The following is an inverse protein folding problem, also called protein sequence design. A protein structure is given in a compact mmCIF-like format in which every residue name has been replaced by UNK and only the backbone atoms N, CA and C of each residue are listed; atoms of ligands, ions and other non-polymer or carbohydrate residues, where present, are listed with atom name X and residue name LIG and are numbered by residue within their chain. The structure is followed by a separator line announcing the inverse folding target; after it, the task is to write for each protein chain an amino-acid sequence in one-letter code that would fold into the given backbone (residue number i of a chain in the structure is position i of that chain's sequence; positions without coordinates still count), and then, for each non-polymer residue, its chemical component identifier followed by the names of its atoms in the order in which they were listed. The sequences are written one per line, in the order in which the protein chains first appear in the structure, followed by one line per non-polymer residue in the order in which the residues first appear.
data_IF_592680755500
#
_entry.id   IF_592680755500
#
_cell.length_a   1.000
_cell.length_b   1.000
_cell.length_c   1.000
_cell.angle_alpha   90.00
_cell.angle_beta   90.00
_cell.angle_gamma   90.00
#
_symmetry.space_group_name_H-M   'P 1'
#
loop_
_entity.id
_entity.type
_entity.pdbx_description
1 polymer ?
#
# COMPACT_ATOMS: atom_id res chain seq x y z
N UNK A 1 -5.45 -81.24 7.57
CA UNK A 1 -4.59 -80.47 8.68
C UNK A 1 -4.78 -78.92 8.31
N UNK A 2 -4.71 -77.71 9.00
CA UNK A 2 -5.05 -76.56 9.20
C UNK A 2 -5.02 -75.83 8.07
N UNK A 3 -5.65 -74.78 8.71
CA UNK A 3 -6.57 -73.74 7.26
C UNK A 3 -4.96 -72.76 7.57
N UNK A 4 -4.58 -71.51 6.53
CA UNK A 4 -3.56 -70.64 6.59
C UNK A 4 -4.33 -69.75 5.93
N UNK A 5 -5.17 -68.60 6.74
CA UNK A 5 -5.73 -67.56 5.57
C UNK A 5 -4.97 -66.67 5.52
N UNK A 6 -4.82 -65.72 4.16
CA UNK A 6 -4.13 -64.56 3.86
C UNK A 6 -5.11 -63.69 4.37
N UNK A 7 -4.39 -62.85 5.33
CA UNK A 7 -5.01 -61.57 5.73
C UNK A 7 -4.65 -60.78 4.28
N UNK A 8 -5.67 -59.89 4.00
CA UNK A 8 -5.55 -58.09 3.24
C UNK A 8 -4.37 -57.24 4.56
N UNK A 9 -3.39 -56.94 3.64
CA UNK A 9 -2.58 -55.47 4.44
C UNK A 9 -3.26 -54.25 3.96
N UNK A 10 -4.13 -54.05 4.63
CA UNK A 10 -4.46 -52.23 4.54
C UNK A 10 -3.68 -51.36 4.96
N UNK A 11 -3.01 -50.89 3.91
CA UNK A 11 -2.09 -50.05 3.96
C UNK A 11 -2.82 -48.34 4.10
N UNK A 12 -3.40 -48.59 5.13
CA UNK A 12 -3.66 -46.97 5.92
C UNK A 12 -2.33 -45.52 5.84
N UNK A 13 -2.60 -45.06 4.46
CA UNK A 13 -1.43 -43.91 4.71
C UNK A 13 -1.94 -42.88 5.27
N UNK A 14 -1.96 -42.88 6.41
CA UNK A 14 -1.96 -41.59 7.40
C UNK A 14 -1.49 -40.44 6.52
N UNK A 15 -1.78 -39.36 6.08
CA UNK A 15 -1.87 -38.41 5.69
C UNK A 15 -1.78 -37.37 6.76
N UNK A 16 -0.52 -37.27 7.45
CA UNK A 16 -0.26 -36.20 8.35
C UNK A 16 -0.30 -35.07 7.09
N UNK A 17 -1.59 -34.11 7.65
CA UNK A 17 -1.54 -32.65 7.32
C UNK A 17 -1.06 -32.15 8.67
N UNK A 18 0.59 -31.54 8.38
CA UNK A 18 0.99 -31.01 9.18
C UNK A 18 0.34 -29.57 9.33
N UNK A 19 -0.67 -29.51 10.24
CA UNK A 19 -1.47 -27.88 9.90
C UNK A 19 0.17 -27.47 10.29
N UNK A 20 0.27 -26.00 9.09
CA UNK A 20 1.35 -25.56 9.10
C UNK A 20 1.04 -24.39 10.61
N UNK A 21 1.20 -24.45 11.62
CA UNK A 21 0.69 -22.71 12.34
C UNK A 21 0.89 -21.66 11.34
N UNK A 22 -0.11 -20.73 11.55
CA UNK A 22 0.43 -19.68 10.69
C UNK A 22 1.27 -18.97 11.56
N UNK A 23 2.36 -18.33 10.44
CA UNK A 23 3.55 -17.36 11.43
C UNK A 23 2.01 -16.86 12.41
N UNK A 24 3.21 -16.37 13.40
CA UNK A 24 2.23 -15.74 14.11
C UNK A 24 2.43 -14.56 13.50
N UNK A 25 1.32 -13.78 13.28
CA UNK A 25 1.59 -12.40 12.56
C UNK A 25 1.73 -11.67 13.23
N UNK A 26 2.79 -11.13 13.15
CA UNK A 26 4.02 -10.16 13.92
C UNK A 26 2.76 -8.77 14.36
N UNK A 27 3.32 -8.59 15.45
CA UNK A 27 2.32 -8.29 16.45
C UNK A 27 2.24 -6.96 16.01
N UNK A 28 0.56 -6.42 16.98
CA UNK A 28 0.13 -5.58 16.80
C UNK A 28 0.44 -4.48 18.05
N UNK A 29 0.20 -3.16 17.94
CA UNK A 29 0.40 -2.27 19.15
C UNK A 29 -0.37 -1.05 19.27
N UNK A 30 -0.17 -0.08 20.00
CA UNK A 30 -0.53 1.44 20.08
C UNK A 30 0.35 1.80 19.64
N UNK A 31 0.38 3.23 19.06
CA UNK A 31 1.73 4.62 18.85
C UNK A 31 0.08 5.06 19.85
N UNK A 32 0.90 6.56 21.02
CA UNK A 32 0.53 7.27 21.44
C UNK A 32 1.14 8.63 20.75
N UNK A 33 0.28 9.40 20.65
CA UNK A 33 0.23 11.16 19.70
C UNK A 33 1.01 10.57 18.77
N UNK A 34 0.63 9.97 18.03
CA UNK A 34 1.32 10.00 16.09
C UNK A 34 1.54 11.03 15.87
N UNK A 35 2.47 11.54 15.16
CA UNK A 35 3.30 12.67 14.55
C UNK A 35 2.20 13.10 13.64
N UNK A 36 1.62 12.33 12.52
CA UNK A 36 0.80 12.29 11.94
C UNK A 36 -0.63 11.98 12.01
N UNK A 37 -1.69 13.31 11.81
CA UNK A 37 -3.45 12.84 11.84
C UNK A 37 -3.50 11.98 11.00
N UNK A 38 -2.70 11.37 10.37
CA UNK A 38 -3.43 10.59 9.31
C UNK A 38 -3.91 9.07 10.30
N UNK A 39 -2.52 8.94 10.63
CA UNK A 39 -2.37 7.50 11.53
C UNK A 39 -3.45 7.20 12.80
N UNK A 40 -4.21 8.55 13.40
CA UNK A 40 -5.16 8.76 13.98
C UNK A 40 -6.28 8.81 13.57
N UNK A 41 -6.61 8.97 12.31
CA UNK A 41 -7.80 9.37 11.92
C UNK A 41 -8.11 7.68 11.26
N UNK A 42 -7.16 7.16 10.91
CA UNK A 42 -7.48 5.74 9.91
C UNK A 42 -7.79 4.24 11.14
N UNK A 43 -7.57 4.49 11.97
CA UNK A 43 -7.82 3.69 13.38
C UNK A 43 -9.00 3.98 13.99
N UNK A 44 -10.20 4.79 13.49
CA UNK A 44 -11.41 4.89 14.14
C UNK A 44 -12.04 5.85 12.81
N UNK A 45 -13.38 5.68 13.22
CA UNK A 45 -14.66 5.92 12.81
C UNK A 45 -14.92 7.56 11.94
N UNK A 46 -14.74 8.51 13.57
CA UNK A 46 -14.37 9.41 13.45
C UNK A 46 -13.87 10.22 14.34
N UNK A 47 -13.51 11.63 14.49
CA UNK A 47 -12.73 12.05 15.17
C UNK A 47 -11.28 11.94 15.22
N UNK A 48 -10.26 12.40 16.17
CA UNK A 48 -8.78 11.97 16.24
C UNK A 48 -9.10 11.58 18.01
N UNK A 49 -7.86 10.78 18.76
CA UNK A 49 -7.95 10.23 19.54
C UNK A 49 -6.90 10.85 20.33
N UNK A 50 -5.37 11.28 19.20
CA UNK A 50 -4.13 11.13 19.67
C UNK A 50 -3.41 9.62 20.07
N UNK A 51 -4.36 8.38 19.37
CA UNK A 51 -3.31 7.06 19.16
C UNK A 51 -3.65 6.54 17.72
N UNK A 52 -2.41 5.48 17.41
CA UNK A 52 -2.83 4.86 16.09
C UNK A 52 -2.67 3.62 16.84
N UNK A 53 -3.58 2.22 16.65
CA UNK A 53 -3.42 1.19 16.71
C UNK A 53 -3.87 0.65 15.72
N UNK A 54 -2.53 -0.22 15.39
CA UNK A 54 -2.68 -1.45 14.42
C UNK A 54 -2.78 -3.00 15.03
N UNK A 55 -3.38 -4.00 14.47
CA UNK A 55 -3.25 -5.17 14.33
C UNK A 55 -2.14 -6.08 14.14
N UNK A 56 -1.24 -5.82 13.16
CA UNK A 56 -0.05 -6.36 12.97
C UNK A 56 0.66 -5.13 12.29
N UNK A 57 2.48 -5.08 12.53
CA UNK A 57 3.56 -4.31 12.12
C UNK A 57 3.53 -4.27 10.42
N UNK A 58 3.22 -5.23 10.12
CA UNK A 58 3.71 -6.12 9.38
C UNK A 58 5.15 -6.50 8.75
N UNK A 59 5.94 -6.92 9.54
CA UNK A 59 7.45 -7.11 9.25
C UNK A 59 7.62 -8.40 8.88
N UNK A 60 6.66 -9.27 8.10
CA UNK A 60 6.17 -10.67 7.26
C UNK A 60 5.93 -10.24 5.94
N UNK A 61 5.64 -8.25 5.22
CA UNK A 61 5.26 -8.35 4.35
C UNK A 61 6.28 -7.15 3.23
N UNK A 62 6.86 -7.05 2.44
CA UNK A 62 7.14 -6.42 1.89
C UNK A 62 6.17 -5.34 0.81
N UNK A 63 6.62 -3.84 0.99
CA UNK A 63 6.32 -3.39 0.06
C UNK A 63 7.14 -2.60 -0.96
N UNK A 64 7.04 -2.23 -2.38
CA UNK A 64 7.39 -2.18 -3.86
C UNK A 64 7.19 -0.50 -3.63
N UNK A 65 7.82 0.02 -3.50
CA UNK A 65 7.80 1.43 -3.62
C UNK A 65 7.81 1.83 -5.01
N UNK A 66 7.35 1.83 -5.86
CA UNK A 66 7.63 2.34 -7.58
C UNK A 66 7.04 3.43 -7.89
N UNK A 67 8.47 4.56 -7.29
CA UNK A 67 8.66 6.27 -7.45
C UNK A 67 10.35 6.74 -8.05
N UNK A 68 10.32 7.69 -7.07
CA UNK A 68 11.73 8.16 -7.40
C UNK A 68 12.80 7.93 -6.57
N UNK A 69 12.87 6.51 -5.97
CA UNK A 69 13.59 6.06 -5.01
C UNK A 69 13.44 5.84 -3.29
N UNK A 70 14.40 5.76 -2.52
CA UNK A 70 13.85 5.77 -1.02
C UNK A 70 15.36 6.07 -0.91
N UNK A 71 15.48 7.21 0.34
CA UNK A 71 17.02 7.64 1.22
C UNK A 71 17.21 6.26 2.31
N UNK A 72 17.26 5.24 2.01
CA UNK A 72 17.27 3.97 2.60
C UNK A 72 18.65 4.45 4.24
N UNK A 73 19.13 5.24 4.07
CA UNK A 73 19.62 5.97 5.42
C UNK A 73 18.62 6.71 6.06
N UNK A 74 18.04 7.14 5.71
CA UNK A 74 16.94 7.69 6.72
C UNK A 74 16.33 6.95 8.17
N UNK A 75 16.43 7.65 9.46
CA UNK A 75 16.45 7.21 10.74
C UNK A 75 15.11 6.38 10.59
N UNK A 76 14.44 6.80 9.82
CA UNK A 76 12.69 6.42 10.77
C UNK A 76 12.63 4.75 9.66
N UNK A 77 13.19 4.77 8.90
CA UNK A 77 13.22 3.14 8.12
C UNK A 77 14.09 2.12 9.16
N UNK A 78 14.82 1.77 9.83
CA UNK A 78 15.35 1.35 10.77
C UNK A 78 16.44 0.13 10.14
N UNK A 79 16.92 0.22 9.01
CA UNK A 79 17.28 -0.38 7.82
C UNK A 79 16.39 -1.29 6.95
N UNK A 80 15.02 -1.10 7.12
CA UNK A 80 14.02 -1.77 6.49
C UNK A 80 13.95 -1.56 4.84
N UNK A 81 14.90 -1.06 4.52
CA UNK A 81 15.08 -0.82 2.97
C UNK A 81 15.61 -1.88 2.07
N UNK A 82 15.76 -2.33 1.56
CA UNK A 82 16.25 -3.72 1.16
C UNK A 82 16.70 -3.06 -0.55
N UNK A 83 17.63 -3.92 -0.88
CA UNK A 83 18.30 -3.34 -2.58
C UNK A 83 17.53 -3.85 -2.95
N UNK A 84 16.90 -2.41 -4.22
CA UNK A 84 16.02 -2.47 -5.04
C UNK A 84 16.29 -2.37 -6.40
N UNK A 85 15.80 -1.63 -7.10
CA UNK A 85 15.92 -1.46 -8.54
C UNK A 85 16.04 -0.46 -9.32
N UNK A 86 17.15 0.40 -9.67
CA UNK A 86 16.93 1.58 -10.44
C UNK A 86 16.82 1.52 -12.33
N UNK A 87 15.46 1.72 -12.60
CA UNK A 87 15.20 1.59 -14.38
C UNK A 87 15.78 2.94 -15.13
N UNK A 88 16.37 4.09 -14.18
CA UNK A 88 16.85 5.08 -14.79
C UNK A 88 17.85 4.67 -15.03
N UNK A 89 18.84 4.32 -14.51
CA UNK A 89 20.39 4.52 -15.09
C UNK A 89 20.91 2.47 -15.20
N UNK A 90 19.34 1.59 -15.05
CA UNK A 90 19.56 0.45 -15.02
C UNK A 90 20.49 -0.71 -13.97
N UNK A 91 21.26 0.37 -12.95
CA UNK A 91 21.72 0.13 -11.68
C UNK A 91 21.00 -0.39 -10.43
N UNK A 92 22.12 -0.75 -9.53
CA UNK A 92 21.10 -1.15 -8.35
C UNK A 92 20.89 0.35 -7.48
N UNK A 93 21.23 1.65 -7.50
CA UNK A 93 21.21 2.57 -6.57
C UNK A 93 19.77 3.25 -6.89
N UNK A 94 18.73 2.96 -5.85
CA UNK A 94 17.75 3.27 -6.00
C UNK A 94 17.29 4.66 -4.94
N UNK A 95 19.13 5.74 -4.80
CA UNK A 95 18.44 6.32 -3.89
C UNK A 95 17.73 7.89 -4.26
N UNK A 96 17.00 7.95 -3.45
CA UNK A 96 15.69 9.62 -3.54
C UNK A 96 17.17 10.65 -3.79
N UNK A 97 16.28 11.09 -4.91
CA UNK A 97 17.31 12.47 -5.60
C UNK A 97 16.05 13.32 -5.86
N UNK A 98 14.82 13.32 -5.67
CA UNK A 98 13.53 13.96 -5.95
C UNK A 98 12.86 14.28 -4.09
N UNK A 99 12.74 13.20 -3.59
CA UNK A 99 12.61 13.04 -1.98
C UNK A 99 10.74 12.50 -1.79
N UNK A 100 10.41 12.21 -3.05
CA UNK A 100 8.82 12.02 -3.13
C UNK A 100 8.86 10.37 -2.75
N UNK A 101 9.45 10.22 -3.38
CA UNK A 101 9.92 8.37 -2.96
C UNK A 101 9.85 7.94 -1.22
N UNK A 102 11.03 9.05 -0.88
CA UNK A 102 11.40 9.11 0.67
C UNK A 102 10.15 8.98 1.68
N UNK A 103 9.18 10.13 1.16
CA UNK A 103 8.37 10.74 1.85
C UNK A 103 7.18 9.47 2.00
N UNK A 104 6.78 9.06 0.49
CA UNK A 104 5.56 7.61 0.55
C UNK A 104 5.94 6.69 1.15
N UNK A 105 7.32 6.03 0.84
CA UNK A 105 7.48 4.82 1.71
C UNK A 105 7.73 5.25 3.16
N UNK A 106 7.88 6.53 3.78
CA UNK A 106 7.39 7.00 4.86
C UNK A 106 6.31 6.71 5.76
N UNK A 107 4.96 7.42 5.11
CA UNK A 107 4.02 7.11 5.14
C UNK A 107 3.18 5.69 5.07
N UNK A 108 3.59 4.79 4.00
CA UNK A 108 3.60 2.80 4.14
C UNK A 108 4.03 2.56 5.26
N UNK A 109 5.68 2.68 5.79
CA UNK A 109 6.09 1.82 6.88
C UNK A 109 7.44 2.66 6.96
N UNK A 110 7.84 3.92 7.19
CA UNK A 110 7.92 4.64 8.39
C UNK A 110 7.64 4.33 9.75
N UNK A 111 8.83 4.04 11.08
CA UNK A 111 8.27 4.18 11.91
C UNK A 111 7.63 5.03 12.86
N UNK A 112 7.81 6.06 13.05
CA UNK A 112 6.73 6.93 13.26
C UNK A 112 6.17 7.33 12.52
N UNK A 113 6.12 7.78 11.21
CA UNK A 113 4.63 8.09 10.67
C UNK A 113 4.25 6.87 9.74
N UNK A 114 4.65 5.71 9.58
CA UNK A 114 4.13 4.27 8.64
C UNK A 114 2.73 3.95 9.58
N UNK A 115 1.85 3.90 8.62
CA UNK A 115 0.87 2.59 9.10
C UNK A 115 1.28 1.14 9.18
N UNK A 116 2.19 0.54 8.40
CA UNK A 116 2.82 -0.60 8.17
C UNK A 116 4.69 -0.38 9.04
N UNK A 117 4.28 -0.09 10.33
CA UNK A 117 5.73 -0.15 11.00
C UNK A 117 6.82 -0.67 10.72
N UNK A 118 6.28 -2.27 10.34
CA UNK A 118 7.49 -3.48 10.33
C UNK A 118 8.04 -3.51 8.93
N UNK A 119 7.04 -3.07 7.90
CA UNK A 119 7.16 -3.63 6.77
C UNK A 119 8.74 -2.97 6.14
N UNK A 120 8.98 -4.71 5.29
CA UNK A 120 9.89 -3.91 4.65
C UNK A 120 10.19 -3.35 3.20
N UNK A 121 10.98 -2.30 2.77
CA UNK A 121 10.35 -1.42 1.98
C UNK A 121 11.29 -1.72 0.87
N UNK A 122 11.10 -1.88 -0.49
CA UNK A 122 11.80 -2.18 -1.61
C UNK A 122 11.49 -1.33 -2.82
N UNK A 123 12.88 -0.23 -3.00
CA UNK A 123 12.61 0.68 -3.18
C UNK A 123 12.58 0.65 -5.49
N UNK A 124 12.01 0.54 -6.30
CA UNK A 124 11.78 0.53 -7.42
C UNK A 124 11.84 1.58 -8.55
N UNK A 125 12.91 2.93 -8.56
CA UNK A 125 13.27 3.77 -9.20
C UNK A 125 12.91 3.90 -10.86
N UNK A 126 11.79 4.57 -10.58
CA UNK A 126 11.18 4.59 -12.30
C UNK A 126 11.03 6.65 -12.58
N UNK A 127 10.93 7.16 -11.23
CA UNK A 127 11.00 8.30 -11.62
C UNK A 127 12.92 9.26 -11.52
N UNK A 128 12.54 10.27 -12.43
CA UNK A 128 13.77 10.70 -11.77
C UNK A 128 14.18 12.02 -10.81
N UNK A 129 15.54 12.80 -10.36
CA UNK A 129 15.22 14.05 -9.76
C UNK A 129 13.98 14.99 -9.96
N UNK A 130 12.96 15.21 -10.54
CA UNK A 130 12.41 16.38 -11.15
C UNK A 130 10.91 15.38 -11.16
N UNK A 131 11.09 14.23 -11.14
CA UNK A 131 9.86 13.25 -10.86
C UNK A 131 8.93 12.79 -12.59
N UNK A 132 9.96 12.64 -13.25
CA UNK A 132 10.15 12.54 -14.73
C UNK A 132 10.10 11.08 -14.31
N UNK A 133 9.07 10.28 -15.59
CA UNK A 133 9.67 9.05 -16.15
C UNK A 133 9.08 8.62 -16.82
N UNK A 134 10.13 7.84 -18.21
CA UNK A 134 9.34 7.20 -19.50
C UNK A 134 8.67 6.52 -19.21
N UNK A 135 7.68 5.92 -20.09
CA UNK A 135 6.82 5.11 -20.29
C UNK A 135 7.64 3.85 -19.92
N UNK A 136 8.46 3.70 -20.59
CA UNK A 136 9.67 2.40 -20.91
C UNK A 136 9.71 1.74 -19.60
N UNK A 137 10.97 2.84 -18.62
CA UNK A 137 11.32 2.87 -17.44
C UNK A 137 10.36 2.29 -16.52
N UNK A 138 9.03 2.67 -16.66
CA UNK A 138 8.04 2.77 -15.57
C UNK A 138 7.52 1.37 -15.66
N UNK A 139 7.36 0.66 -17.47
CA UNK A 139 6.72 -0.44 -17.93
C UNK A 139 8.04 -1.87 -17.43
N UNK A 140 8.60 -1.62 -17.48
CA UNK A 140 10.54 -2.13 -16.99
C UNK A 140 9.99 -2.17 -15.61
N UNK A 141 10.30 -1.45 -14.48
CA UNK A 141 9.83 -1.31 -13.38
C UNK A 141 8.70 -2.36 -13.14
N UNK A 142 7.21 -2.20 -13.48
CA UNK A 142 5.91 -3.03 -13.29
C UNK A 142 6.66 -4.32 -13.49
N UNK A 143 7.15 -4.97 -14.54
CA UNK A 143 7.78 -6.05 -15.35
C UNK A 143 8.48 -6.88 -13.90
N UNK A 144 9.35 -6.07 -13.70
CA UNK A 144 10.37 -6.33 -12.50
C UNK A 144 9.67 -6.91 -11.48
N UNK A 145 9.08 -6.15 -10.87
CA UNK A 145 8.21 -6.53 -9.38
C UNK A 145 7.69 -7.86 -9.71
N UNK A 146 6.32 -7.79 -11.07
CA UNK A 146 6.00 -8.90 -11.49
C UNK A 146 6.72 -10.32 -11.71
N UNK A 147 8.04 -10.24 -11.86
CA UNK A 147 8.73 -11.56 -11.72
C UNK A 147 9.80 -11.84 -10.64
N UNK A 148 9.73 -10.67 -9.54
CA UNK A 148 10.70 -10.88 -8.68
C UNK A 148 10.25 -10.55 -6.92
N UNK A 149 8.67 -10.29 -7.30
CA UNK A 149 8.17 -10.66 -5.84
C UNK A 149 8.55 -11.76 -4.88
N UNK A 150 8.86 -10.56 -3.62
CA UNK A 150 9.03 -11.46 -2.52
C UNK A 150 7.38 -11.62 -1.59
N UNK A 151 6.69 -12.25 -1.30
CA UNK A 151 5.01 -12.62 -1.50
C UNK A 151 5.49 -12.79 0.35
N UNK A 152 4.66 -12.17 1.12
CA UNK A 152 3.14 -11.40 1.05
C UNK A 152 3.95 -10.41 0.71
N UNK A 153 3.47 -9.58 -0.47
CA UNK A 153 3.90 -8.37 -1.09
C UNK A 153 2.79 -7.25 -1.48
N UNK A 154 2.84 -5.90 -1.20
CA UNK A 154 1.73 -4.89 -2.33
C UNK A 154 2.89 -4.00 -2.95
N UNK A 155 2.12 -3.67 -3.87
CA UNK A 155 3.18 -2.45 -4.55
C UNK A 155 2.06 -1.08 -4.21
N UNK A 156 2.73 -0.10 -4.18
CA UNK A 156 2.50 1.05 -3.94
C UNK A 156 3.32 1.45 -5.57
N UNK A 157 2.03 2.50 -6.48
CA UNK A 157 2.56 3.14 -7.83
C UNK A 157 2.63 4.62 -7.27
N UNK A 158 3.56 5.33 -7.14
CA UNK A 158 4.06 6.85 -7.09
C UNK A 158 3.81 7.56 -8.24
N UNK A 159 2.84 7.34 -9.55
CA UNK A 159 2.90 7.66 -10.90
C UNK A 159 1.33 7.78 -11.17
N UNK A 160 1.40 9.14 -11.94
CA UNK A 160 0.14 9.16 -12.63
C UNK A 160 0.68 10.29 -13.99
N UNK A 161 -0.43 10.47 -14.99
CA UNK A 161 0.07 10.79 -16.27
C UNK A 161 -1.33 10.54 -16.94
N UNK A 162 -1.64 10.81 -18.20
CA UNK A 162 -2.87 10.94 -19.36
C UNK A 162 -3.19 9.57 -19.16
N UNK A 163 -4.28 8.95 -19.68
CA UNK A 163 -4.70 8.18 -20.57
C UNK A 163 -3.78 6.94 -20.80
N UNK A 164 -3.32 5.92 -20.88
CA UNK A 164 -2.03 5.20 -21.58
C UNK A 164 -2.66 3.30 -21.25
N UNK A 165 -3.12 2.99 -22.09
CA UNK A 165 -3.68 1.40 -22.25
C UNK A 165 -1.92 0.77 -22.18
N UNK A 166 -1.14 0.47 -22.14
CA UNK A 166 0.47 0.15 -22.06
C UNK A 166 0.74 -0.15 -20.92
N UNK A 167 0.21 1.00 -19.82
CA UNK A 167 0.49 1.16 -18.93
C UNK A 167 -0.65 0.19 -18.12
N UNK A 168 -1.74 0.55 -18.33
CA UNK A 168 -2.76 -0.03 -17.12
C UNK A 168 -3.24 -1.74 -17.58
N UNK A 169 -2.52 -2.13 -18.99
CA UNK A 169 -2.75 -3.18 -18.80
C UNK A 169 -1.18 -4.07 -18.28
N UNK A 170 -0.18 -3.21 -17.79
CA UNK A 170 0.73 -3.61 -17.21
C UNK A 170 0.36 -3.62 -15.73
N UNK A 171 -0.24 -2.79 -15.45
CA UNK A 171 -1.30 -2.75 -13.42
C UNK A 171 -2.03 -3.70 -13.12
N UNK A 172 -2.40 -3.71 -14.29
CA UNK A 172 -3.43 -4.86 -14.16
C UNK A 172 -2.85 -6.83 -14.00
N UNK A 173 -1.72 -6.18 -15.15
CA UNK A 173 -0.92 -7.99 -14.81
C UNK A 173 -0.65 -7.75 -13.65
N UNK A 174 0.20 -6.56 -13.02
CA UNK A 174 0.77 -6.55 -11.63
C UNK A 174 -0.06 -7.05 -10.74
N UNK A 175 -1.32 -6.54 -10.52
CA UNK A 175 -2.48 -6.34 -9.73
C UNK A 175 -2.85 -8.07 -9.79
N UNK A 176 -2.43 -8.93 -10.81
CA UNK A 176 -3.01 -10.33 -10.61
C UNK A 176 -1.78 -10.85 -9.77
N UNK A 177 -1.25 -10.67 -9.09
CA UNK A 177 0.18 -10.94 -8.41
C UNK A 177 -0.07 -10.21 -7.02
N UNK A 178 -0.28 -9.36 -6.98
CA UNK A 178 -0.54 -8.48 -5.65
C UNK A 178 -1.32 -7.90 -6.02
N UNK A 179 -1.58 -7.00 -4.41
CA UNK A 179 -2.58 -5.76 -4.22
C UNK A 179 -2.02 -4.49 -4.40
N UNK A 180 -2.55 -3.62 -5.86
CA UNK A 180 -1.88 -2.78 -6.21
C UNK A 180 -2.41 -1.49 -5.56
N UNK A 181 -1.81 -0.37 -5.40
CA UNK A 181 -2.82 0.80 -4.53
C UNK A 181 -2.03 2.12 -5.50
N UNK A 182 -2.89 2.67 -6.04
CA UNK A 182 -2.23 3.91 -7.01
C UNK A 182 -3.29 5.19 -6.43
N UNK A 183 -2.53 6.47 -6.63
CA UNK A 183 -3.07 7.49 -6.26
C UNK A 183 -4.21 8.10 -7.53
N UNK A 184 -5.22 8.38 -6.60
CA UNK A 184 -6.12 9.80 -7.80
C UNK A 184 -5.70 10.77 -7.98
N UNK A 185 -5.44 11.03 -9.74
CA UNK A 185 -5.06 12.23 -10.12
C UNK A 185 -4.88 13.58 -8.76
N UNK A 186 -4.53 14.73 -9.45
CA UNK A 186 -4.65 15.82 -8.65
C UNK A 186 -5.29 17.28 -9.14
N UNK A 187 -5.86 17.23 -10.37
CA UNK A 187 -5.83 18.29 -11.29
C UNK A 187 -7.87 19.07 -10.91
N UNK A 188 -8.66 17.59 -10.00
CA UNK A 188 -9.70 18.26 -9.62
C UNK A 188 -10.80 17.86 -10.68
N UNK A 189 -10.56 16.67 -11.35
CA UNK A 189 -11.00 16.27 -12.85
C UNK A 189 -11.49 14.73 -12.52
N UNK A 190 -12.19 13.95 -13.66
CA UNK A 190 -12.89 12.62 -13.63
C UNK A 190 -11.53 11.79 -14.00
N UNK A 191 -10.98 11.23 -13.14
CA UNK A 191 -10.24 9.86 -13.20
C UNK A 191 -10.19 8.77 -14.27
N UNK A 192 -11.36 9.07 -14.87
CA UNK A 192 -11.51 8.16 -16.42
C UNK A 192 -10.89 8.49 -17.34
N UNK A 193 -9.88 9.60 -17.31
CA UNK A 193 -8.74 9.81 -18.70
C UNK A 193 -7.30 9.88 -17.53
N UNK A 194 -7.26 9.10 -16.29
CA UNK A 194 -5.95 9.26 -15.55
C UNK A 194 -5.56 7.68 -15.61
N UNK A 195 -4.44 7.42 -15.77
CA UNK A 195 -3.68 6.62 -15.63
C UNK A 195 -2.65 6.44 -14.62
N UNK A 196 -2.15 5.51 -13.91
CA UNK A 196 -3.00 4.05 -13.39
C UNK A 196 -4.54 4.16 -12.70
N UNK A 197 -4.74 5.40 -12.08
CA UNK A 197 -6.16 5.34 -11.28
C UNK A 197 -7.17 4.94 -12.33
N UNK A 198 -7.41 4.82 -13.82
CA UNK A 198 -8.44 4.51 -14.25
C UNK A 198 -8.40 2.60 -14.38
N UNK A 199 -7.66 2.08 -13.69
CA UNK A 199 -7.18 0.44 -13.69
C UNK A 199 -8.40 0.18 -13.09
N UNK A 200 -9.14 -1.02 -13.04
CA UNK A 200 -10.47 -1.00 -12.48
C UNK A 200 -9.76 -2.30 -10.97
N UNK A 201 -8.70 -2.86 -11.58
CA UNK A 201 -7.98 -4.18 -10.64
C UNK A 201 -6.98 -3.29 -9.99
N UNK A 202 -6.53 -2.07 -9.40
CA UNK A 202 -5.99 -1.44 -8.59
C UNK A 202 -6.68 -0.95 -7.58
N UNK A 203 -6.37 -0.70 -6.68
CA UNK A 203 -6.95 0.48 -5.34
C UNK A 203 -6.50 1.86 -5.61
N UNK A 204 -7.67 2.77 -6.48
CA UNK A 204 -7.64 3.77 -6.60
C UNK A 204 -7.83 4.85 -5.10
N UNK A 205 -6.83 5.75 -4.99
CA UNK A 205 -7.44 6.60 -3.67
C UNK A 205 -7.20 7.69 -3.74
N UNK A 206 -8.14 8.52 -3.65
CA UNK A 206 -8.49 9.70 -3.49
C UNK A 206 -8.20 10.50 -2.22
N UNK A 207 -7.77 11.92 -1.89
CA UNK A 207 -7.05 12.47 -1.20
C UNK A 207 -8.43 13.85 0.09
N UNK A 208 -8.28 13.27 1.30
CA UNK A 208 -9.40 13.58 2.39
C UNK A 208 -8.20 15.12 2.90
N UNK A 209 -8.71 15.96 4.19
CA UNK A 209 -8.10 16.79 5.06
C UNK A 209 -8.70 16.38 6.39
N UNK A 210 -8.40 16.86 7.61
CA UNK A 210 -8.45 16.38 8.88
C UNK A 210 -9.48 16.53 9.26
N UNK A 211 -10.44 17.56 8.72
CA UNK A 211 -11.85 17.62 8.54
C UNK A 211 -12.53 17.07 8.44
N UNK A 212 -12.49 16.09 7.77
CA UNK A 212 -13.08 14.89 6.34
C UNK A 212 -14.10 15.83 5.58
N UNK A 213 -13.22 16.67 4.77
CA UNK A 213 -13.33 17.35 3.56
C UNK A 213 -13.04 16.78 2.20
N UNK A 214 -13.16 16.24 1.36
CA UNK A 214 -11.90 16.24 0.22
C UNK A 214 -11.44 17.23 -0.42
N UNK A 215 -9.90 16.81 -0.26
CA UNK A 215 -9.00 17.54 -0.91
C UNK A 215 -9.52 17.99 -2.38
N UNK A 216 -9.43 19.33 -2.42
CA UNK A 216 -9.66 20.38 -3.81
C UNK A 216 -8.95 20.21 -5.05
N UNK A 217 -7.92 19.45 -4.74
CA UNK A 217 -7.17 18.93 -5.96
C UNK A 217 -7.34 17.42 -6.48
N UNK A 218 -7.64 16.83 -5.44
CA UNK A 218 -8.27 15.77 -5.45
C UNK A 218 -8.68 14.94 -6.98
N UNK A 219 -8.71 14.11 -7.76
CA UNK A 219 -9.81 13.87 -8.86
C UNK A 219 -10.31 13.35 -7.89
N UNK A 220 -11.72 12.30 -8.98
CA UNK A 220 -12.85 12.08 -8.44
C UNK A 220 -13.39 10.81 -9.52
N UNK A 221 -14.72 10.44 -9.61
CA UNK A 221 -15.68 9.98 -10.32
C UNK A 221 -15.52 8.02 -10.06
N UNK A 222 -15.81 7.24 -11.03
CA UNK A 222 -16.25 6.08 -10.69
C UNK A 222 -14.57 5.09 -10.65
N UNK A 223 -13.60 5.86 -11.12
CA UNK A 223 -12.09 4.64 -10.46
C UNK A 223 -12.20 4.99 -9.08
N UNK A 224 -12.40 5.97 -8.33
CA UNK A 224 -11.81 6.00 -6.73
C UNK A 224 -12.46 5.22 -6.11
N UNK A 225 -12.14 4.11 -5.21
CA UNK A 225 -12.05 3.54 -4.42
C UNK A 225 -12.77 3.79 -3.25
N UNK A 226 -11.75 4.26 -2.27
CA UNK A 226 -12.00 4.95 -1.28
C UNK A 226 -10.94 6.17 -0.96
N UNK A 227 -11.11 7.00 -0.26
CA UNK A 227 -10.41 7.75 0.26
C UNK A 227 -9.62 8.13 1.52
N UNK A 228 -8.53 8.64 1.47
CA UNK A 228 -7.35 8.58 2.31
C UNK A 228 -7.01 9.83 3.02
N UNK A 229 -6.58 9.87 4.11
CA UNK A 229 -5.48 11.42 4.77
C UNK A 229 -4.48 11.37 3.55
N UNK A 230 -4.93 12.74 2.61
CA UNK A 230 -3.93 12.96 2.18
C UNK A 230 -3.36 14.67 1.72
N UNK A 231 -4.19 15.24 3.17
CA UNK A 231 -3.73 16.97 3.12
C UNK A 231 -3.03 16.81 4.41
N UNK A 232 -1.78 17.53 4.12
CA UNK A 232 -0.72 18.06 5.36
C UNK A 232 -0.32 16.84 6.19
N UNK A 233 0.27 16.47 5.11
CA UNK A 233 0.55 14.64 5.94
C UNK A 233 2.05 14.69 6.54
N UNK A 234 2.54 14.80 7.69
CA UNK A 234 4.02 14.70 7.87
C UNK A 234 4.30 13.15 7.17
N UNK A 235 6.03 13.28 6.91
CA UNK A 235 6.87 12.56 6.10
C UNK A 235 8.25 12.55 6.25
N UNK A 236 9.00 11.40 6.70
CA UNK A 236 10.43 11.82 6.05
C UNK A 236 10.66 12.16 5.18
N UNK A 237 11.90 12.87 5.03
CA UNK A 237 12.63 14.19 4.42
C UNK A 237 14.10 13.32 3.84
N UNK A 238 14.37 13.12 2.75
CA UNK A 238 15.49 12.81 1.80
C UNK A 238 16.46 13.43 2.03
N UNK A 239 17.83 12.86 2.32
CA UNK A 239 18.72 13.17 2.85
C UNK A 239 19.18 14.06 4.52
N UNK A 240 17.92 13.96 4.93
CA UNK A 240 17.59 14.66 6.62
C UNK A 240 17.06 13.71 7.18
N UNK A 241 17.23 13.72 8.85
CA UNK A 241 16.32 12.98 9.81
C UNK A 241 15.32 13.69 10.09
N UNK A 242 14.99 14.52 9.54
CA UNK A 242 13.67 15.24 10.31
C UNK A 242 12.23 14.86 8.97
N UNK A 243 11.69 15.60 9.51
CA UNK A 243 10.13 15.39 8.70
C UNK A 243 10.29 16.53 8.37
N UNK A 244 9.19 16.60 7.33
CA UNK A 244 8.11 17.97 6.83
C UNK A 244 6.87 17.02 5.97
N UNK A 245 5.88 18.91 5.72
CA UNK A 245 4.65 18.11 5.44
C UNK A 245 4.72 17.96 3.94
N UNK A 246 3.51 17.04 2.99
CA UNK A 246 3.31 17.40 2.28
C UNK A 246 2.09 16.95 1.90
N UNK A 247 1.23 17.96 1.02
CA UNK A 247 -0.05 17.43 0.50
C UNK A 247 -0.13 16.98 -1.17
N UNK A 248 -0.83 15.59 -1.12
CA UNK A 248 -1.67 14.81 -2.75
C UNK A 248 -2.20 13.96 -2.34
N UNK A 249 -2.78 13.17 -3.50
CA UNK A 249 -3.61 11.67 -3.55
C UNK A 249 -1.98 10.65 -3.07
N UNK A 250 -1.06 11.24 -3.78
CA UNK A 250 -0.01 10.43 -3.21
C UNK A 250 0.11 9.93 -2.20
N UNK A 251 0.46 11.10 -1.23
CA UNK A 251 0.23 10.72 0.38
C UNK A 251 -1.20 9.68 0.90
N UNK A 252 -2.32 9.59 0.62
CA UNK A 252 -3.21 8.90 0.65
C UNK A 252 -3.26 7.91 0.19
N UNK A 253 -2.85 7.55 -1.07
CA UNK A 253 -2.27 5.95 -1.55
C UNK A 253 -1.29 5.06 -0.93
N UNK A 254 -0.40 6.03 -0.48
CA UNK A 254 0.77 5.65 0.91
C UNK A 254 0.11 5.56 1.82
N UNK A 255 -1.05 6.03 2.74
CA UNK A 255 -1.39 5.76 3.44
C UNK A 255 -2.42 4.45 3.28
N UNK A 256 -3.24 4.06 2.81
CA UNK A 256 -3.87 3.02 2.16
C UNK A 256 -2.76 1.58 1.97
N UNK A 257 -1.85 2.22 0.70
CA UNK A 257 -0.70 0.36 0.77
C UNK A 257 -0.24 0.33 2.04
N UNK A 258 -0.15 1.40 3.31
CA UNK A 258 0.20 0.64 4.79
C UNK A 258 -1.15 -0.25 5.09
N UNK A 259 -2.15 0.20 5.01
CA UNK A 259 -2.82 -0.56 5.53
C UNK A 259 -3.31 -1.48 4.52
N UNK A 260 -2.90 -2.20 3.32
CA UNK A 260 -3.03 -3.14 2.65
C UNK A 260 -2.30 -4.13 3.26
N UNK A 261 -0.61 -3.45 3.45
CA UNK A 261 0.15 -4.61 4.05
C UNK A 261 -0.24 -5.43 5.52
N UNK A 262 -0.81 -4.14 6.22
CA UNK A 262 -1.01 -4.63 7.25
C UNK A 262 -1.97 -5.62 7.29
N UNK A 263 -3.23 -5.41 6.52
CA UNK A 263 -3.95 -6.65 6.35
C UNK A 263 -3.71 -7.91 5.49
N UNK A 264 -2.73 -7.71 4.66
CA UNK A 264 -1.80 -8.44 4.15
C UNK A 264 -1.00 -9.70 4.97
N UNK A 265 -0.50 -8.96 5.90
CA UNK A 265 0.22 -9.62 7.01
C UNK A 265 -0.80 -10.72 7.69
N UNK A 266 -1.80 -10.11 8.03
CA UNK A 266 -2.80 -11.12 8.79
C UNK A 266 -3.73 -12.08 7.77
N UNK A 267 -2.95 -12.06 6.58
CA UNK A 267 -3.99 -12.73 5.47
C UNK A 267 -2.96 -13.41 4.19
N UNK A 268 -2.20 -13.49 4.58
CA UNK A 268 -0.96 -13.95 3.77
C UNK A 268 -1.09 -14.14 2.49
N UNK A 269 -2.44 -15.42 2.78
CA UNK A 269 -2.84 -15.98 1.91
C UNK A 269 -3.98 -15.83 0.33
N UNK A 270 -4.34 -14.24 1.21
CA UNK A 270 -5.31 -13.43 0.48
C UNK A 270 -5.40 -13.58 -1.28
N UNK A 271 -6.58 -13.55 -2.12
CA UNK A 271 -5.42 -13.08 -2.82
C UNK A 271 -6.26 -11.54 -3.20
N UNK A 272 -5.37 -10.77 -4.40
CA UNK A 272 -4.80 -9.59 -4.49
C UNK A 272 -6.02 -8.84 -4.36
N UNK A 273 -7.32 -9.42 -5.29
CA UNK A 273 -8.67 -8.06 -5.10
C UNK A 273 -9.05 -8.74 -3.59
N UNK A 274 -8.83 -9.37 -3.10
CA UNK A 274 -9.65 -9.61 -1.68
C UNK A 274 -8.89 -9.03 -0.62
N UNK A 275 -7.50 -8.50 -0.82
CA UNK A 275 -7.38 -7.42 0.50
C UNK A 275 -8.00 -6.10 -0.37
N UNK A 276 -7.97 -5.79 -1.74
CA UNK A 276 -8.50 -3.99 -1.90
C UNK A 276 -10.22 -4.14 -1.85
N UNK A 277 -10.97 -5.46 -2.12
CA UNK A 277 -12.04 -5.34 -1.18
C UNK A 277 -12.47 -5.78 0.05
N UNK A 278 -11.35 -5.88 0.96
CA UNK A 278 -11.24 -6.00 2.53
C UNK A 278 -10.84 -4.14 3.06
N UNK A 279 -10.56 -3.82 2.35
CA UNK A 279 -10.28 -2.19 2.44
C UNK A 279 -11.27 -1.29 2.34
N UNK A 280 -12.15 -2.00 1.33
CA UNK A 280 -13.22 -1.15 0.69
C UNK A 280 -14.23 -0.99 1.61
N UNK A 281 -14.85 -2.81 1.80
CA UNK A 281 -15.48 -2.99 3.21
C UNK A 281 -15.36 -2.53 4.68
N UNK A 282 -13.66 -2.35 5.07
CA UNK A 282 -13.86 -2.00 6.19
C UNK A 282 -14.07 -0.90 6.14
N UNK A 283 -13.62 0.41 5.31
CA UNK A 283 -14.32 2.04 4.80
C UNK A 283 -15.04 2.82 5.67
N UNK A 284 -14.72 3.56 6.38
CA UNK A 284 -16.47 3.93 7.03
C UNK A 284 -17.31 4.68 5.74
N UNK A 285 -18.14 4.57 5.75
CA UNK A 285 -18.81 5.14 4.69
C UNK A 285 -19.49 6.59 5.28
N UNK A 286 -19.96 7.06 4.12
CA UNK A 286 -20.24 8.80 4.23
C UNK A 286 -19.72 9.48 5.56
N UNK A 287 -18.09 9.28 5.52
CA UNK A 287 -17.58 10.38 6.31
C UNK A 287 -17.12 11.31 6.21
N UNK A 288 -17.21 11.62 4.89
CA UNK A 288 -16.69 12.73 3.87
C UNK A 288 -17.58 13.84 3.84
N UNK A 289 -17.55 14.92 3.55
CA UNK A 289 -18.15 16.04 3.22
C UNK A 289 -17.82 16.45 1.55
N UNK A 290 -18.75 17.16 0.86
CA UNK A 290 -18.25 17.31 -0.54
C UNK A 290 -17.13 16.54 -1.87
N UNK A 291 -18.17 15.28 -1.24
CA UNK A 291 -17.85 14.24 -2.15
C UNK A 291 -18.46 14.73 -4.00
N UNK A 292 -17.90 14.64 -4.51
CA UNK A 292 -18.35 14.60 -6.14
C UNK A 292 -19.31 13.69 -6.77
N UNK A 293 -20.68 13.62 -7.09
CA UNK A 293 -21.79 12.79 -7.62
C UNK A 293 -20.80 11.57 -8.49
N UNK A 294 -21.14 10.35 -8.07
CA UNK A 294 -20.10 9.29 -8.96
C UNK A 294 -19.36 8.72 -8.16
N UNK A 295 -18.94 9.44 -6.75
CA UNK A 295 -17.70 9.22 -6.40
C UNK A 295 -18.04 8.47 -5.01
N UNK A 296 -17.15 7.45 -4.84
CA UNK A 296 -17.44 6.33 -3.58
C UNK A 296 -16.95 7.46 -2.31
N UNK A 297 -18.61 7.74 -1.46
CA UNK A 297 -18.21 8.20 0.17
C UNK A 297 -17.87 7.29 1.00
N UNK A 298 -16.43 6.65 0.60
CA UNK A 298 -15.58 5.55 1.64
C UNK A 298 -14.65 6.28 2.82
N UNK A 299 -14.29 6.53 3.57
CA UNK A 299 -12.72 7.00 4.23
C UNK A 299 -12.07 5.82 4.64
N UNK A 300 -10.60 5.35 4.07
CA UNK A 300 -10.31 3.88 4.66
C UNK A 300 -10.40 4.56 6.48
N UNK A 301 -10.47 2.85 6.71
CA UNK A 301 -10.38 2.50 8.44
C UNK A 301 -9.67 1.24 8.28
N UNK A 302 -8.46 1.10 9.47
CA UNK A 302 -7.89 -0.38 9.33
C UNK A 302 -8.40 -0.80 10.54
N UNK A 303 -9.17 -0.53 11.31
CA UNK A 303 -9.93 -1.57 12.81
C UNK A 303 -11.27 -1.77 11.85
N UNK A 304 -11.88 -2.97 12.05
CA UNK A 304 -13.16 -3.71 11.82
C UNK A 304 -14.11 -2.81 12.40
N UNK A 305 -15.21 -2.89 12.17
CA UNK A 305 -16.53 -2.14 12.45
C UNK A 305 -16.82 -2.95 13.95
N UNK A 306 -16.40 -3.94 14.89
CA UNK A 306 -16.61 -4.33 15.64
C UNK A 306 -15.46 -3.78 16.81
N UNK A 307 -14.77 -3.11 16.72
CA UNK A 307 -13.77 -2.90 17.04
C UNK A 307 -14.38 -1.22 18.15
N UNK A 308 -15.53 -0.45 17.66
CA UNK A 308 -16.30 0.33 18.22
C UNK A 308 -17.44 0.07 18.87
#
# INVERSE_FOLDING_TARGET
MRIRGLLPVTVTILLVATANSPALAAGGGTQDNPPSWALDRIDQRSGLDQKYRYESDASDVTVYVIDSGVDAKHPDFQGRVQPGKDFLTGGADTSDTNGHGTRVAGIVAGRSYGVAKGAQIFPVRVLDKDGGGSTDNILAGLDWVAQNARQPAVAYLGIGGVANQQLDDAVAALAAVMPVVVPAGEGGEDDSQVSPARVPAALTVAASDVQDQIATFSDFGTPVDLYAPGVDIPAPLAGSSNAGTLSGTSMAAAVAAGAAAVYRSRHPDAAPADVDKALVQAATPNALKNVPSGTANRLLCTLPAQAF
#
